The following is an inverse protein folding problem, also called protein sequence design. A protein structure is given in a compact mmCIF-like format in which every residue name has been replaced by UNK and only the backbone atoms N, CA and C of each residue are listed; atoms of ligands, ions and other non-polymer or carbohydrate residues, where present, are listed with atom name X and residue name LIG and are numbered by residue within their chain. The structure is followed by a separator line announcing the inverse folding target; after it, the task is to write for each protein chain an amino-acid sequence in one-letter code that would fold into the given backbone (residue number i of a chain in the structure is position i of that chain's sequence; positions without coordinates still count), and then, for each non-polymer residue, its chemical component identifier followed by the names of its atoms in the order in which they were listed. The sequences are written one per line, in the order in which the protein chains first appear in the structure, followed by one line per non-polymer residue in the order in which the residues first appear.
data_IF_198801000795
#
_entry.id   IF_198801000795
#
_cell.length_a   1.000
_cell.length_b   1.000
_cell.length_c   1.000
_cell.angle_alpha   90.00
_cell.angle_beta   90.00
_cell.angle_gamma   90.00
#
_symmetry.space_group_name_H-M   'P 1'
#
loop_
_entity.id
_entity.type
_entity.pdbx_description
1 polymer ?
#
# COMPACT_ATOMS: atom_id res chain seq x y z
N UNK A 1 15.04 26.04 65.35
CA UNK A 1 14.85 25.00 63.91
C UNK A 1 14.14 25.26 63.57
N UNK A 2 14.94 25.22 62.01
CA UNK A 2 13.56 26.40 61.19
C UNK A 2 14.21 25.18 60.12
N UNK A 3 12.58 24.20 59.28
CA UNK A 3 12.38 23.46 58.10
C UNK A 3 12.68 23.69 57.05
N UNK A 4 12.97 24.47 56.12
CA UNK A 4 13.03 25.03 55.16
C UNK A 4 12.57 23.32 54.38
N UNK A 5 10.83 23.64 53.79
CA UNK A 5 10.49 22.68 52.60
C UNK A 5 10.87 23.46 51.28
N UNK A 6 11.80 22.94 50.59
CA UNK A 6 11.51 23.35 49.20
C UNK A 6 11.09 22.50 48.08
N UNK A 7 9.40 23.34 47.57
CA UNK A 7 8.62 22.70 47.06
C UNK A 7 9.27 22.31 45.49
N UNK A 8 9.67 21.28 44.67
CA UNK A 8 9.89 21.33 43.59
C UNK A 8 8.80 20.93 42.56
N UNK A 9 8.74 22.23 41.82
CA UNK A 9 7.64 22.48 40.91
C UNK A 9 7.93 21.20 39.74
N UNK A 10 6.68 20.43 39.33
CA UNK A 10 6.85 19.53 38.11
C UNK A 10 6.77 20.31 36.94
N UNK A 11 6.72 20.75 36.00
CA UNK A 11 6.89 20.98 34.86
C UNK A 11 6.56 20.20 34.17
N UNK A 12 5.06 19.27 33.91
CA UNK A 12 4.43 18.61 33.09
C UNK A 12 4.72 19.17 31.83
N UNK A 13 5.93 18.86 30.77
CA UNK A 13 5.60 19.49 29.17
C UNK A 13 4.35 18.37 28.63
N UNK A 14 3.55 19.66 28.40
CA UNK A 14 2.37 19.37 27.14
C UNK A 14 2.98 19.30 25.99
N UNK A 15 3.03 17.87 25.27
CA UNK A 15 2.76 17.62 24.48
C UNK A 15 2.37 18.12 23.17
N UNK A 16 2.41 19.15 22.51
CA UNK A 16 1.96 20.07 22.01
C UNK A 16 0.83 18.80 20.34
N UNK A 17 0.10 18.64 20.45
CA UNK A 17 -0.37 17.56 18.78
C UNK A 17 0.79 18.61 17.91
N UNK A 18 0.87 17.43 16.99
CA UNK A 18 1.66 17.32 16.12
C UNK A 18 0.26 18.50 15.04
N UNK A 19 0.51 19.65 14.40
CA UNK A 19 -0.37 20.18 13.27
C UNK A 19 -0.35 19.15 12.14
N UNK A 20 -1.61 18.70 11.65
CA UNK A 20 -1.69 18.14 10.44
C UNK A 20 -1.31 19.23 9.38
N UNK A 21 -0.63 18.82 7.97
CA UNK A 21 -0.25 19.21 7.15
C UNK A 21 -0.66 18.75 6.00
N UNK A 22 -0.67 19.21 4.55
CA UNK A 22 -1.09 18.61 3.51
C UNK A 22 0.34 18.15 2.66
N UNK A 23 0.59 16.62 2.60
CA UNK A 23 1.33 16.72 1.56
C UNK A 23 0.94 16.11 0.29
N UNK A 24 1.58 16.37 -0.86
CA UNK A 24 1.52 15.79 -1.77
C UNK A 24 2.73 15.55 -2.52
N UNK A 25 2.70 14.34 -3.05
CA UNK A 25 3.53 13.48 -3.49
C UNK A 25 3.85 13.49 -5.12
N UNK A 26 4.29 13.56 -6.03
CA UNK A 26 4.46 13.49 -7.69
C UNK A 26 5.12 12.09 -7.98
N UNK A 27 4.72 11.09 -8.86
CA UNK A 27 5.39 10.15 -9.53
C UNK A 27 5.60 10.23 -11.08
N UNK A 28 6.58 10.49 -11.07
CA UNK A 28 6.67 10.29 -12.55
C UNK A 28 7.85 9.27 -13.16
N UNK A 29 7.44 9.17 -14.84
CA UNK A 29 8.42 8.23 -15.45
C UNK A 29 10.31 8.78 -15.79
N UNK A 30 10.50 8.15 -16.46
CA UNK A 30 12.39 8.99 -16.58
C UNK A 30 11.62 10.13 -18.10
N UNK A 31 11.16 9.51 -19.01
CA UNK A 31 10.18 11.05 -19.45
C UNK A 31 9.48 12.24 -19.07
N UNK A 32 9.58 11.59 -17.66
CA UNK A 32 8.74 12.87 -16.96
C UNK A 32 7.04 12.76 -17.03
N UNK A 33 6.60 11.88 -17.95
CA UNK A 33 4.93 11.53 -17.98
C UNK A 33 4.61 11.02 -16.09
N UNK A 34 3.36 11.32 -15.96
CA UNK A 34 3.15 11.22 -15.01
C UNK A 34 2.59 9.44 -14.75
N UNK A 35 3.31 8.64 -13.50
CA UNK A 35 2.76 7.47 -13.50
C UNK A 35 1.73 7.20 -12.50
N UNK A 36 0.29 7.09 -13.29
CA UNK A 36 -0.39 6.53 -12.34
C UNK A 36 -0.39 4.63 -11.88
N UNK A 37 -0.92 4.32 -10.54
CA UNK A 37 -1.59 3.14 -9.98
C UNK A 37 0.07 3.19 -9.13
N UNK A 38 0.85 3.88 -8.81
CA UNK A 38 2.05 3.67 -8.08
C UNK A 38 1.43 3.97 -6.23
N UNK A 39 2.06 3.10 -5.49
CA UNK A 39 1.42 3.38 -3.94
C UNK A 39 2.87 3.98 -2.87
N UNK A 40 1.65 4.98 -2.69
CA UNK A 40 3.12 5.33 -1.50
C UNK A 40 2.48 5.77 -0.29
N UNK A 41 3.91 5.42 0.48
CA UNK A 41 3.53 5.56 1.69
C UNK A 41 4.09 6.27 2.50
N UNK A 42 3.98 7.34 3.16
CA UNK A 42 4.40 7.83 4.32
C UNK A 42 4.73 7.43 5.33
N UNK A 43 5.69 7.34 5.91
CA UNK A 43 5.95 6.86 8.03
C UNK A 43 6.54 8.18 8.58
N UNK A 44 5.78 8.78 8.96
CA UNK A 44 6.36 9.97 10.14
C UNK A 44 7.40 9.57 11.16
N UNK A 45 8.02 10.14 11.40
CA UNK A 45 9.03 9.67 12.93
C UNK A 45 8.20 10.19 13.68
N UNK A 46 8.40 9.53 15.19
CA UNK A 46 8.06 9.59 16.37
C UNK A 46 6.53 9.13 16.37
N UNK A 47 5.71 9.15 14.87
CA UNK A 47 4.48 7.75 14.89
C UNK A 47 4.50 6.98 15.43
N UNK A 48 3.73 6.35 16.50
CA UNK A 48 3.69 5.00 16.14
C UNK A 48 2.97 4.20 15.55
N UNK A 49 3.52 3.16 14.71
CA UNK A 49 2.78 2.60 13.40
C UNK A 49 0.87 2.19 13.77
N UNK A 50 0.34 3.78 13.04
CA UNK A 50 -0.60 3.69 12.93
C UNK A 50 -1.28 3.04 12.34
N UNK A 51 -2.39 1.83 12.06
CA UNK A 51 -2.53 0.92 11.40
C UNK A 51 -3.35 1.66 10.76
N UNK A 52 -3.74 1.61 9.57
CA UNK A 52 -4.62 2.17 8.26
C UNK A 52 -5.86 1.79 9.08
N UNK A 53 -6.87 2.61 9.01
CA UNK A 53 -7.84 2.60 9.30
C UNK A 53 -8.47 1.66 8.81
N UNK A 54 -8.98 0.38 9.02
CA UNK A 54 -9.20 -1.12 8.54
C UNK A 54 -10.46 -1.64 8.95
N UNK A 55 -11.90 -0.51 8.41
CA UNK A 55 -13.13 -1.02 9.00
C UNK A 55 -14.06 -1.71 7.17
N UNK A 56 -12.95 -2.11 6.83
CA UNK A 56 -13.74 -2.55 4.40
C UNK A 56 -13.87 -3.60 4.47
N UNK A 57 -14.85 -3.55 3.56
CA UNK A 57 -14.87 -5.43 2.75
C UNK A 57 -13.72 -4.97 1.85
N UNK A 58 -12.89 -6.10 1.81
CA UNK A 58 -11.72 -5.97 0.68
C UNK A 58 -12.19 -7.31 -0.59
N UNK A 59 -11.91 -6.92 -1.28
CA UNK A 59 -12.73 -7.68 -2.32
C UNK A 59 -11.81 -7.61 -3.53
N UNK A 60 -11.00 -9.06 -3.86
CA UNK A 60 -10.06 -9.46 -5.43
C UNK A 60 -11.25 -10.21 -6.00
N UNK A 61 -12.27 -9.71 -6.85
CA UNK A 61 -12.93 -10.54 -7.24
C UNK A 61 -12.05 -11.24 -8.94
N UNK A 62 -12.71 -12.49 -8.82
CA UNK A 62 -12.17 -13.19 -10.53
C UNK A 62 -13.29 -12.97 -11.25
N UNK A 63 -13.18 -12.02 -12.87
CA UNK A 63 -14.06 -12.03 -13.45
C UNK A 63 -13.46 -12.22 -15.16
N UNK A 64 -14.42 -12.07 -15.78
CA UNK A 64 -13.61 -11.98 -17.08
C UNK A 64 -11.71 -12.45 -17.42
N UNK A 65 -11.57 -13.58 -17.01
CA UNK A 65 -10.17 -14.06 -16.62
C UNK A 65 -9.45 -13.32 -15.89
N UNK A 66 -9.89 -12.37 -15.36
CA UNK A 66 -8.83 -11.26 -14.26
C UNK A 66 -9.02 -11.31 -12.57
N UNK A 67 -8.10 -10.85 -12.78
CA UNK A 67 -8.80 -10.23 -10.86
C UNK A 67 -8.98 -8.83 -10.58
N UNK A 68 -9.79 -8.31 -10.17
CA UNK A 68 -10.37 -6.98 -9.90
C UNK A 68 -10.43 -6.49 -8.71
N UNK A 69 -10.11 -5.27 -8.36
CA UNK A 69 -9.30 -4.86 -8.96
C UNK A 69 -7.93 -5.09 -9.34
N UNK A 70 -7.19 -4.76 -9.94
CA UNK A 70 -5.48 -5.37 -10.04
C UNK A 70 -4.67 -5.08 -9.15
N UNK A 71 -4.99 -3.39 -8.45
CA UNK A 71 -4.50 -3.43 -7.22
C UNK A 71 -5.16 -3.09 -6.39
N UNK A 72 -5.14 -3.60 -4.86
CA UNK A 72 -5.57 -3.52 -3.61
C UNK A 72 -4.77 -3.05 -2.71
N UNK A 73 -4.94 -1.82 -2.12
CA UNK A 73 -4.51 -1.32 -0.42
C UNK A 73 -5.11 -1.81 0.32
N UNK A 74 -4.37 -2.51 1.96
CA UNK A 74 -5.46 -2.90 2.42
C UNK A 74 -4.78 -2.93 3.59
N UNK A 75 -4.89 -2.81 4.99
CA UNK A 75 -4.27 -2.50 6.39
C UNK A 75 -4.04 -4.12 6.72
N UNK A 76 -2.94 -3.66 7.89
CA UNK A 76 -2.47 -4.55 8.24
C UNK A 76 -3.63 -5.17 9.11
N UNK A 77 -3.95 -6.95 8.91
CA UNK A 77 -4.77 -7.37 10.21
C UNK A 77 -6.28 -7.67 9.23
N UNK A 78 -6.07 -6.96 7.96
CA UNK A 78 -7.67 -7.04 7.11
C UNK A 78 -7.43 -8.34 6.58
N UNK A 79 -9.02 -8.57 6.26
CA UNK A 79 -9.88 -9.89 5.41
C UNK A 79 -9.69 -9.54 4.10
N UNK A 80 -9.20 -10.64 3.33
CA UNK A 80 -9.70 -10.03 1.80
C UNK A 80 -10.66 -11.22 1.42
N UNK A 81 -11.75 -10.96 0.71
CA UNK A 81 -12.61 -11.79 -0.13
C UNK A 81 -12.32 -12.06 -1.66
N UNK A 82 -12.29 -13.43 -1.84
CA UNK A 82 -12.13 -13.73 -3.51
C UNK A 82 -13.00 -13.99 -4.10
N UNK A 83 -13.86 -13.64 -4.34
CA UNK A 83 -15.48 -14.46 -4.77
C UNK A 83 -15.04 -14.59 -6.67
N UNK A 84 -15.49 -15.72 -7.06
CA UNK A 84 -15.39 -15.86 -8.29
C UNK A 84 -16.80 -16.23 -8.94
N UNK A 85 -16.42 -14.93 -10.13
CA UNK A 85 -17.86 -14.11 -10.50
C UNK A 85 -17.92 -14.98 -12.14
N UNK A 86 -16.40 -15.53 -12.97
CA UNK A 86 -16.54 -16.07 -13.63
C UNK A 86 -17.11 -17.35 -13.76
N UNK A 87 -17.94 -18.25 -14.94
CA UNK A 87 -18.23 -19.30 -15.49
C UNK A 87 -17.20 -20.54 -14.83
N UNK A 88 -15.94 -19.98 -15.07
CA UNK A 88 -14.99 -21.29 -15.02
C UNK A 88 -14.82 -21.32 -13.88
N UNK A 89 -13.82 -22.45 -13.17
CA UNK A 89 -13.06 -22.28 -11.88
C UNK A 89 -11.80 -21.60 -11.77
N UNK A 90 -11.22 -21.04 -10.76
CA UNK A 90 -10.27 -20.52 -10.54
C UNK A 90 -9.11 -21.32 -9.40
N UNK A 91 -8.33 -20.90 -9.15
CA UNK A 91 -7.50 -21.31 -8.48
C UNK A 91 -6.34 -19.61 -7.96
N UNK A 92 -6.44 -19.47 -6.73
CA UNK A 92 -5.38 -18.31 -6.46
C UNK A 92 -4.68 -18.47 -5.24
N UNK A 93 -3.55 -17.89 -5.94
CA UNK A 93 -2.25 -17.93 -5.25
C UNK A 93 -1.29 -16.93 -4.68
N UNK A 94 -0.83 -17.04 -3.94
CA UNK A 94 0.47 -15.92 -4.08
C UNK A 94 1.93 -17.24 -3.04
N UNK A 95 2.89 -16.60 -3.57
CA UNK A 95 4.39 -17.25 -2.94
C UNK A 95 5.20 -15.62 -2.24
N UNK A 96 4.73 -14.61 -2.44
CA UNK A 96 5.35 -13.50 -1.65
C UNK A 96 5.09 -13.85 -0.19
N UNK A 97 6.81 -13.08 0.08
CA UNK A 97 7.08 -13.14 2.05
C UNK A 97 6.22 -12.40 2.65
N UNK A 98 5.11 -11.58 2.21
CA UNK A 98 4.43 -11.08 3.37
C UNK A 98 3.00 -11.96 3.73
N UNK A 99 2.63 -12.54 2.65
CA UNK A 99 1.35 -13.92 2.52
C UNK A 99 1.66 -15.03 1.56
N UNK A 100 1.88 -16.12 1.74
CA UNK A 100 1.89 -16.93 1.60
C UNK A 100 0.70 -17.55 1.51
N UNK A 101 0.06 -18.33 0.38
CA UNK A 101 -1.40 -18.76 0.69
C UNK A 101 -1.71 -19.37 -1.12
N UNK A 102 -3.17 -20.68 -0.96
CA UNK A 102 -3.21 -21.31 -2.20
C UNK A 102 -4.88 -21.57 -2.12
N UNK A 103 -5.76 -21.31 -2.74
CA UNK A 103 -6.87 -21.10 -2.61
C UNK A 103 -7.27 -22.11 -3.66
N UNK A 104 -7.49 -23.36 -3.56
CA UNK A 104 -7.52 -24.26 -4.52
C UNK A 104 -8.85 -24.38 -5.02
N UNK A 105 -9.13 -24.57 -6.33
CA UNK A 105 -10.12 -24.15 -7.43
C UNK A 105 -11.54 -24.69 -6.78
N UNK A 106 -11.90 -23.54 -7.23
CA UNK A 106 -13.97 -22.91 -6.56
C UNK A 106 -14.55 -22.54 -7.81
N UNK A 107 -15.43 -23.01 -7.70
CA UNK A 107 -16.67 -22.37 -8.74
C UNK A 107 -17.20 -21.28 -9.22
N UNK A 108 -17.88 -20.67 -9.59
CA UNK A 108 -18.66 -19.59 -9.86
C UNK A 108 -19.43 -19.30 -8.49
N UNK A 109 -19.43 -18.10 -7.89
CA UNK A 109 -20.53 -17.80 -7.14
C UNK A 109 -20.05 -18.20 -5.96
N UNK A 110 -18.69 -19.03 -5.70
CA UNK A 110 -18.32 -19.49 -4.21
C UNK A 110 -17.03 -17.97 -3.74
N UNK A 111 -17.19 -18.06 -2.35
CA UNK A 111 -16.24 -16.91 -2.44
C UNK A 111 -15.28 -17.38 -0.76
N UNK A 112 -14.14 -17.25 -1.21
CA UNK A 112 -12.64 -17.69 0.03
C UNK A 112 -12.12 -16.70 0.15
N UNK A 113 -11.64 -16.58 1.80
CA UNK A 113 -10.94 -15.05 2.55
C UNK A 113 -9.88 -15.71 2.81
N UNK A 114 -8.92 -14.58 3.11
CA UNK A 114 -7.73 -14.61 3.44
C UNK A 114 -7.41 -13.61 4.38
N UNK A 115 -6.98 -13.60 5.49
CA UNK A 115 -6.12 -13.00 6.69
C UNK A 115 -5.06 -11.92 5.79
N UNK A 116 -4.61 -11.12 6.37
CA UNK A 116 -3.17 -10.33 6.11
C UNK A 116 -2.62 -10.04 6.87
N UNK A 117 -1.64 -10.45 8.03
CA UNK A 117 -1.22 -10.15 8.91
C UNK A 117 0.06 -9.34 9.42
N UNK A 118 0.61 -9.20 7.80
CA UNK A 118 1.87 -8.68 7.75
C UNK A 118 2.12 -7.71 6.63
N UNK A 119 2.38 -6.36 6.35
CA UNK A 119 2.96 -5.82 5.51
C UNK A 119 4.17 -5.84 4.54
N UNK A 120 3.50 -5.41 3.57
CA UNK A 120 4.39 -6.08 2.40
C UNK A 120 3.25 -5.88 1.09
N UNK A 121 4.31 -6.73 -0.06
CA UNK A 121 3.28 -6.57 -1.39
C UNK A 121 3.19 -8.25 -1.57
N UNK A 122 1.87 -8.61 -1.49
CA UNK A 122 1.58 -9.84 -2.05
C UNK A 122 0.99 -9.70 -3.72
N UNK A 123 1.47 -10.33 -4.52
CA UNK A 123 1.04 -11.13 -5.52
C UNK A 123 0.81 -11.83 -5.90
N UNK A 124 -0.38 -11.76 -6.54
CA UNK A 124 -1.66 -12.96 -6.92
C UNK A 124 -1.13 -13.61 -8.16
N UNK A 125 -1.49 -14.64 -8.29
CA UNK A 125 -1.84 -15.63 -9.46
C UNK A 125 -3.02 -16.14 -9.80
N UNK A 126 -3.31 -16.83 -10.61
CA UNK A 126 -3.82 -17.94 -11.25
C UNK A 126 -3.69 -19.29 -11.78
N UNK A 127 -3.18 -20.45 -10.85
CA UNK A 127 -2.31 -21.32 -11.76
C UNK A 127 -2.82 -22.14 -12.74
N UNK A 128 -4.40 -21.91 -13.26
CA UNK A 128 -4.91 -22.11 -14.59
C UNK A 128 -5.03 -21.04 -15.58
N UNK A 129 -4.86 -19.81 -15.18
CA UNK A 129 -4.76 -19.12 -16.29
C UNK A 129 -3.88 -18.23 -16.21
N UNK A 130 -2.32 -18.54 -16.71
CA UNK A 130 -1.29 -17.90 -16.60
C UNK A 130 -1.24 -16.40 -16.84
N UNK A 131 -2.20 -15.67 -17.29
CA UNK A 131 -1.97 -14.55 -17.61
C UNK A 131 -3.24 -13.44 -16.31
N UNK A 132 -3.69 -14.29 -15.08
CA UNK A 132 -4.30 -13.53 -14.71
C UNK A 132 -3.56 -13.41 -13.03
N UNK A 133 -3.08 -11.93 -13.10
CA UNK A 133 -2.27 -11.23 -12.06
C UNK A 133 -2.69 -9.98 -10.99
N UNK A 134 -2.73 -9.66 -10.03
CA UNK A 134 -2.77 -8.87 -9.67
C UNK A 134 -1.93 -8.70 -8.14
N UNK A 135 -2.12 -7.28 -7.16
CA UNK A 135 -1.33 -6.83 -6.20
C UNK A 135 -2.06 -6.39 -5.07
N UNK A 136 -1.81 -7.29 -4.27
CA UNK A 136 -2.65 -6.49 -2.72
C UNK A 136 -1.07 -5.63 -2.10
N UNK A 137 -1.21 -4.72 -1.66
CA UNK A 137 -0.06 -4.06 -0.71
C UNK A 137 -1.08 -3.81 0.73
N UNK A 138 -0.33 -4.71 1.35
CA UNK A 138 -0.52 -4.36 2.96
C UNK A 138 0.17 -3.67 3.72
N UNK A 139 -0.70 -2.57 4.22
CA UNK A 139 0.27 -1.36 4.32
C UNK A 139 -0.01 -1.29 5.95
N UNK A 140 1.01 -0.99 6.85
CA UNK A 140 1.21 -0.65 8.17
C UNK A 140 1.03 1.04 8.53
N UNK A 141 1.17 1.48 7.73
CA UNK A 141 1.27 3.23 7.46
C UNK A 141 -0.73 3.41 7.55
N UNK A 142 -1.32 4.68 8.42
CA UNK A 142 -2.31 5.39 7.97
C UNK A 142 -2.71 6.19 6.69
N UNK A 143 -1.14 6.55 6.40
CA UNK A 143 -0.91 7.17 4.98
C UNK A 143 -0.68 6.73 4.03
N UNK A 144 -1.06 5.87 2.91
CA UNK A 144 -1.01 4.93 2.15
C UNK A 144 -2.12 5.53 1.53
N UNK A 145 -1.85 5.80 -0.29
CA UNK A 145 -2.39 5.96 -1.33
C UNK A 145 -1.79 5.70 -2.10
N UNK A 146 -2.80 6.01 -3.47
CA UNK A 146 -2.34 5.46 -4.85
C UNK A 146 -2.21 6.53 -5.23
N UNK A 147 -1.03 6.64 -6.64
CA UNK A 147 -1.20 7.90 -7.40
C UNK A 147 -2.60 7.89 -8.70
N UNK A 148 -2.75 9.17 -8.46
CA UNK A 148 -3.97 9.17 -9.42
C UNK A 148 -3.91 9.46 -11.01
N UNK A 149 -4.24 9.68 -11.88
CA UNK A 149 -4.02 9.97 -13.32
C UNK A 149 -3.16 10.84 -13.72
N UNK A 150 -2.64 11.95 -12.86
CA UNK A 150 -1.87 12.79 -12.77
C UNK A 150 -0.42 12.42 -12.36
N UNK A 151 -0.33 11.20 -11.92
CA UNK A 151 0.72 10.88 -11.10
C UNK A 151 0.93 11.45 -9.50
N UNK A 152 -0.49 11.53 -8.98
CA UNK A 152 -0.35 12.48 -7.50
C UNK A 152 -0.83 11.69 -6.63
N UNK A 153 -0.25 11.09 -5.63
CA UNK A 153 -0.75 11.13 -4.16
C UNK A 153 -1.28 12.21 -3.40
N UNK A 154 -2.26 12.41 -2.68
CA UNK A 154 -2.35 13.57 -1.12
C UNK A 154 -2.64 12.98 -0.18
N UNK A 155 -2.10 13.76 0.92
CA UNK A 155 -2.45 12.94 2.44
C UNK A 155 -2.32 14.54 3.25
N UNK A 156 -3.58 14.67 2.99
CA UNK A 156 -4.32 16.10 3.80
C UNK A 156 -3.96 15.84 5.15
N UNK A 157 -3.75 15.27 6.08
CA UNK A 157 -4.05 15.05 7.37
C UNK A 157 -2.61 14.44 7.67
N UNK A 158 -1.65 14.57 6.73
CA UNK A 158 -0.45 14.14 7.33
C UNK A 158 0.15 14.96 8.30
N UNK A 159 0.92 14.07 9.68
CA UNK A 159 1.56 14.91 10.71
C UNK A 159 2.45 16.16 10.11
N UNK A 160 3.12 17.02 10.64
CA UNK A 160 4.05 17.95 10.59
C UNK A 160 5.20 17.41 10.68
N UNK A 161 5.29 16.15 10.20
CA UNK A 161 6.79 15.86 11.20
C UNK A 161 7.68 15.20 10.17
N UNK A 162 9.31 15.09 10.60
CA UNK A 162 10.14 14.52 9.69
C UNK A 162 9.65 12.99 8.90
N UNK A 163 10.20 12.58 8.10
CA UNK A 163 10.04 11.27 7.68
C UNK A 163 10.46 10.93 6.69
N UNK A 164 9.46 9.38 5.95
CA UNK A 164 10.15 9.00 5.33
C UNK A 164 9.22 8.86 4.22
N UNK A 165 9.29 8.71 3.25
CA UNK A 165 8.26 8.59 1.73
C UNK A 165 8.53 7.12 0.73
N UNK A 166 8.23 6.14 0.91
CA UNK A 166 7.91 5.05 -0.21
C UNK A 166 7.08 4.96 -1.51
N UNK A 167 7.67 4.70 -2.43
CA UNK A 167 7.01 4.61 -3.63
C UNK A 167 7.33 3.30 -3.99
N UNK A 168 6.75 2.63 -4.27
CA UNK A 168 6.03 1.08 -4.85
C UNK A 168 5.58 0.95 -6.29
N UNK A 169 5.39 0.38 -7.31
CA UNK A 169 4.87 -0.07 -8.51
C UNK A 169 5.04 -1.31 -8.92
N UNK A 170 4.29 -2.09 -9.45
CA UNK A 170 4.28 -3.27 -9.75
C UNK A 170 5.30 -3.44 -10.93
N UNK A 171 5.18 -2.35 -11.68
CA UNK A 171 6.55 -2.91 -13.26
C UNK A 171 7.80 -2.17 -12.66
N UNK A 172 7.66 -1.58 -10.96
CA UNK A 172 8.91 -0.68 -11.00
C UNK A 172 10.39 -1.74 -11.10
N UNK A 173 11.66 -1.20 -11.75
CA UNK A 173 12.71 -0.58 -11.68
C UNK A 173 13.42 -0.39 -10.17
N UNK A 174 13.57 -1.36 -8.97
CA UNK A 174 14.47 -0.20 -8.43
C UNK A 174 14.77 -1.93 -7.07
N UNK A 175 16.15 -1.32 -6.77
CA UNK A 175 16.73 -2.06 -5.71
C UNK A 175 15.51 -2.48 -4.56
N UNK A 176 15.23 -3.52 -3.89
CA UNK A 176 14.24 -3.81 -3.21
C UNK A 176 12.87 -3.97 -3.48
N UNK A 177 12.53 -3.33 -4.80
CA UNK A 177 11.15 -3.25 -5.60
C UNK A 177 10.65 -2.12 -5.10
N UNK A 178 11.12 -0.96 -4.41
CA UNK A 178 10.30 0.11 -4.21
C UNK A 178 11.41 1.30 -3.92
N UNK A 179 11.38 2.51 -4.01
CA UNK A 179 11.92 3.55 -3.90
C UNK A 179 11.82 4.58 -2.67
N UNK A 180 12.67 5.28 -2.17
CA UNK A 180 12.47 6.10 -0.76
C UNK A 180 12.87 7.06 -0.60
N UNK A 181 12.82 7.96 -0.34
CA UNK A 181 13.02 9.76 -0.02
C UNK A 181 12.51 10.02 1.18
N UNK A 182 14.01 10.79 2.19
CA UNK A 182 13.45 11.38 3.28
C UNK A 182 12.35 13.00 2.83
N UNK A 183 11.81 12.90 4.54
CA UNK A 183 10.56 14.75 3.89
C UNK A 183 10.87 14.94 5.27
N UNK A 184 11.19 16.02 5.76
CA UNK A 184 11.15 17.26 6.27
C UNK A 184 9.50 17.91 6.51
N UNK A 185 9.60 18.36 7.97
CA UNK A 185 8.34 18.45 8.94
C UNK A 185 7.62 19.70 7.85
N UNK A 186 8.32 20.40 7.36
CA UNK A 186 7.86 21.94 6.40
C UNK A 186 7.68 21.61 5.16
N UNK A 187 7.84 20.16 4.27
CA UNK A 187 7.91 20.04 3.25
C UNK A 187 6.38 19.71 2.44
N UNK A 188 5.91 20.10 2.13
CA UNK A 188 4.38 19.87 1.44
C UNK A 188 4.34 19.51 0.03
N UNK A 189 5.40 19.29 -1.20
CA UNK A 189 5.09 18.10 -1.91
C UNK A 189 6.99 17.43 -1.99
N UNK A 190 6.41 16.52 -2.99
CA UNK A 190 7.81 15.46 -2.76
C UNK A 190 7.75 14.67 -4.25
N UNK A 191 8.86 14.78 -4.73
CA UNK A 191 8.99 13.89 -6.57
C UNK A 191 9.52 12.78 -6.56
N UNK A 192 9.08 12.41 -7.14
CA UNK A 192 9.70 10.80 -7.85
C UNK A 192 9.70 10.61 -8.65
N UNK A 193 11.23 10.30 -9.38
CA UNK A 193 11.13 9.69 -11.09
C UNK A 193 11.46 8.43 -10.83
N UNK A 194 10.25 7.71 -11.50
CA UNK A 194 10.66 5.70 -11.68
C UNK A 194 10.98 5.51 -13.03
N UNK A 195 11.92 4.32 -12.76
CA UNK A 195 11.84 3.51 -14.10
C UNK A 195 10.71 2.22 -14.40
N UNK A 196 10.12 2.22 -14.77
CA UNK A 196 8.97 0.76 -15.04
C UNK A 196 9.73 0.06 -16.19
N UNK A 197 9.28 -1.24 -15.99
CA UNK A 197 9.27 -2.55 -17.22
C UNK A 197 8.37 -1.74 -17.97
N UNK A 198 7.86 -1.99 -19.18
CA UNK A 198 6.97 -2.58 -19.85
C UNK A 198 5.82 -3.56 -18.92
N UNK A 199 4.59 -3.53 -19.57
CA UNK A 199 3.86 -4.38 -19.03
C UNK A 199 3.99 -5.62 -19.86
N UNK A 200 3.82 -6.28 -19.44
CA UNK A 200 4.37 -7.84 -20.26
C UNK A 200 2.81 -7.75 -21.36
N UNK A 201 3.21 -7.92 -22.27
CA UNK A 201 2.59 -7.88 -23.35
C UNK A 201 1.43 -8.92 -23.12
N UNK A 202 0.13 -9.25 -23.01
CA UNK A 202 -0.25 -10.72 -23.41
C UNK A 202 0.17 -11.39 -24.71
N UNK A 203 0.68 -11.85 -24.94
CA UNK A 203 1.18 -12.58 -26.52
C UNK A 203 -0.48 -13.22 -26.74
N UNK A 204 -1.19 -12.84 -27.72
CA UNK A 204 -1.99 -13.62 -28.11
C UNK A 204 -2.00 -14.75 -28.87
N UNK A 205 -0.38 -15.34 -28.77
CA UNK A 205 -0.07 -16.42 -30.15
C UNK A 205 -0.29 -17.17 -29.79
N UNK A 206 -0.80 -17.78 -28.09
CA UNK A 206 -0.62 -19.41 -27.46
C UNK A 206 -2.05 -19.96 -27.22
N UNK A 207 -2.79 -19.68 -28.12
CA UNK A 207 -4.18 -20.74 -28.36
C UNK A 207 -4.48 -21.35 -29.86
#
# INVERSE_FOLDING_TARGET
MVRNFLLALAVAGAASPLAAAPLSVRVVDASGRPVRDAVVTLYPAGSAARPAHGGGKFVVAQKDLQFHPFLTIVPVGADVSFPNLDPTKHHVYSFSPAKKFELKLFAKDQSRTVHFDKAGVVALGCNIHDQMSAFIVVTDSAWTARTNAQGVAAFNDAPNAPGRVTVWHPYLRAPGGQLQQAVSAAQHSLGFQVRLRPPQAMSMTDY
#
